data_IF_653325561105
#
_entry.id   IF_653325561105
#
_cell.length_a   1.000
_cell.length_b   1.000
_cell.length_c   1.000
_cell.angle_alpha   90.00
_cell.angle_beta   90.00
_cell.angle_gamma   90.00
#
_symmetry.space_group_name_H-M   'P 1'
#
loop_
_entity.id
_entity.type
_entity.pdbx_description
1 polymer ?
#
# COMPACT_ATOMS: atom_id res chain seq x y z
N UNK A 1 13.00 23.64 39.16
CA UNK A 1 12.38 24.12 37.95
C UNK A 1 13.63 23.51 37.31
N UNK A 2 13.58 22.32 36.72
CA UNK A 2 14.65 21.87 35.83
C UNK A 2 14.22 20.52 34.92
N UNK A 3 12.98 20.36 35.20
CA UNK A 3 11.79 19.54 34.71
C UNK A 3 11.25 19.90 32.99
N UNK A 4 11.71 21.20 32.93
CA UNK A 4 10.97 22.26 31.61
C UNK A 4 12.52 21.71 30.44
N UNK A 5 13.54 21.61 30.93
CA UNK A 5 14.41 21.59 30.04
C UNK A 5 14.82 20.15 28.94
N UNK A 6 14.15 19.37 29.12
CA UNK A 6 14.19 17.33 28.58
C UNK A 6 13.65 17.39 27.71
N UNK A 7 12.16 18.20 27.54
CA UNK A 7 11.29 17.78 26.36
C UNK A 7 11.38 18.65 25.03
N UNK A 8 13.03 18.31 24.59
CA UNK A 8 13.36 19.43 23.19
C UNK A 8 14.18 18.60 22.22
N UNK A 9 14.93 17.59 22.78
CA UNK A 9 15.92 17.10 22.08
C UNK A 9 15.41 15.24 21.61
N UNK A 10 14.15 14.90 21.74
CA UNK A 10 14.10 13.52 21.12
C UNK A 10 12.93 13.61 19.89
N UNK A 11 12.35 14.50 19.46
CA UNK A 11 11.32 14.75 18.91
C UNK A 11 11.70 14.40 16.98
N UNK A 12 12.58 14.26 16.96
CA UNK A 12 13.68 14.29 15.24
C UNK A 12 14.29 12.73 15.29
N UNK A 13 14.07 11.73 16.23
CA UNK A 13 14.37 10.26 16.13
C UNK A 13 12.81 9.79 15.57
N UNK A 14 11.93 10.31 15.94
CA UNK A 14 10.58 9.31 16.01
C UNK A 14 9.87 9.62 14.79
N UNK A 15 10.07 10.76 14.04
CA UNK A 15 9.65 10.95 12.81
C UNK A 15 10.08 10.52 11.49
N UNK A 16 11.06 9.79 11.55
CA UNK A 16 11.56 9.30 10.21
C UNK A 16 11.34 7.79 10.23
N UNK A 17 10.55 6.90 11.69
CA UNK A 17 9.87 5.93 11.26
C UNK A 17 8.48 5.65 10.84
N UNK A 18 7.72 6.70 10.58
CA UNK A 18 6.50 6.95 9.92
C UNK A 18 6.32 7.04 7.92
N UNK A 19 7.45 7.60 8.00
CA UNK A 19 7.30 7.59 6.55
C UNK A 19 8.11 6.78 5.20
N UNK A 20 7.23 5.85 4.40
CA UNK A 20 7.32 5.11 3.62
C UNK A 20 8.33 5.81 2.01
N UNK A 21 9.70 5.58 1.85
CA UNK A 21 10.03 6.46 1.24
C UNK A 21 11.02 5.26 0.17
N UNK A 22 10.70 5.19 -1.10
CA UNK A 22 11.33 4.56 -2.25
C UNK A 22 11.79 5.66 -3.22
N UNK A 23 13.13 5.44 -3.84
CA UNK A 23 13.77 6.27 -4.43
C UNK A 23 13.80 5.60 -5.77
N UNK A 24 13.47 6.10 -6.97
CA UNK A 24 13.96 5.16 -8.54
C UNK A 24 13.83 3.80 -8.52
N UNK A 25 12.61 3.18 -7.72
CA UNK A 25 11.91 1.97 -7.14
C UNK A 25 11.97 1.14 -8.71
N UNK A 26 12.60 0.24 -8.88
CA UNK A 26 12.43 -0.56 -10.32
C UNK A 26 11.32 -1.63 -9.67
N UNK A 27 10.49 -1.93 -10.73
CA UNK A 27 10.20 -3.55 -10.15
C UNK A 27 10.73 -5.11 -10.47
N UNK A 28 10.76 -5.59 -9.12
CA UNK A 28 11.45 -6.55 -8.85
C UNK A 28 11.63 -7.97 -10.19
N UNK A 29 10.07 -7.79 -11.20
CA UNK A 29 10.52 -8.85 -12.22
C UNK A 29 10.70 -8.03 -13.62
N UNK A 30 11.36 -7.11 -13.54
CA UNK A 30 12.06 -6.25 -14.46
C UNK A 30 13.81 -6.58 -14.44
N UNK A 31 14.41 -7.18 -15.51
CA UNK A 31 15.92 -7.38 -15.43
C UNK A 31 16.11 -6.16 -15.12
N UNK A 32 17.46 -5.63 -13.58
CA UNK A 32 17.68 -4.16 -13.86
C UNK A 32 18.96 -4.04 -14.81
N UNK A 33 19.40 -5.36 -15.70
CA UNK A 33 20.44 -4.86 -16.57
C UNK A 33 19.94 -4.59 -18.03
N UNK A 34 18.68 -5.09 -18.34
CA UNK A 34 18.33 -4.82 -19.54
C UNK A 34 18.04 -3.10 -19.81
N UNK A 35 17.69 -2.46 -18.75
CA UNK A 35 17.01 -0.98 -18.58
C UNK A 35 15.95 -0.28 -18.95
N UNK A 36 15.28 -1.14 -19.12
CA UNK A 36 14.20 -0.94 -20.01
C UNK A 36 12.86 -0.46 -18.74
N UNK A 37 12.89 -1.00 -17.84
CA UNK A 37 12.72 -0.68 -16.38
C UNK A 37 11.95 1.11 -15.94
N UNK A 38 11.11 1.64 -15.80
CA UNK A 38 10.69 2.88 -16.06
C UNK A 38 11.02 2.81 -14.07
N UNK A 39 11.95 3.57 -13.97
CA UNK A 39 11.92 3.94 -12.50
C UNK A 39 11.23 5.18 -11.54
N UNK A 40 10.55 4.86 -10.43
CA UNK A 40 9.61 5.42 -9.77
C UNK A 40 9.77 5.76 -8.65
N UNK A 41 9.25 6.82 -7.81
CA UNK A 41 9.90 7.48 -6.54
C UNK A 41 8.37 7.42 -5.87
N UNK A 42 8.43 7.02 -4.53
CA UNK A 42 7.39 7.10 -3.75
C UNK A 42 6.96 7.00 -2.59
N UNK A 43 6.59 8.25 -1.81
CA UNK A 43 6.84 8.74 -0.49
C UNK A 43 5.32 8.97 -0.40
N UNK A 44 5.24 8.06 0.70
CA UNK A 44 3.88 8.21 1.83
C UNK A 44 4.00 8.10 3.07
N UNK A 45 3.06 9.33 4.25
CA UNK A 45 2.70 9.35 4.90
C UNK A 45 1.41 9.03 5.58
N UNK A 46 0.73 8.82 4.57
CA UNK A 46 -0.72 8.19 4.93
C UNK A 46 -1.44 7.53 3.64
N UNK A 47 -2.78 7.35 3.53
CA UNK A 47 -3.47 7.20 2.17
C UNK A 47 -3.05 7.92 1.11
N UNK A 48 -3.32 7.62 -0.26
CA UNK A 48 -3.11 7.90 -1.40
C UNK A 48 -4.13 7.70 -2.15
N UNK A 49 -4.80 8.08 -3.04
CA UNK A 49 -5.27 7.64 -4.38
C UNK A 49 -4.68 7.74 -5.33
N UNK A 50 -4.23 6.58 -6.12
CA UNK A 50 -3.37 6.39 -7.26
C UNK A 50 -4.32 6.47 -8.40
N UNK A 51 -4.62 7.59 -8.96
CA UNK A 51 -5.73 7.53 -10.55
C UNK A 51 -4.44 7.65 -11.71
N UNK A 52 -5.77 7.51 -13.14
CA UNK A 52 -4.47 7.49 -14.20
C UNK A 52 -5.27 6.47 -15.12
N UNK A 53 -5.11 6.44 -16.43
CA UNK A 53 -5.66 5.57 -17.66
C UNK A 53 -5.03 4.38 -17.43
N UNK A 54 -5.84 3.57 -17.42
CA UNK A 54 -5.79 1.66 -17.87
C UNK A 54 -4.35 1.61 -18.48
N UNK A 55 -3.64 0.68 -17.99
CA UNK A 55 -2.28 0.46 -18.94
C UNK A 55 -1.37 1.36 -18.43
N UNK A 56 -1.56 2.47 -17.11
CA UNK A 56 -0.21 3.17 -17.19
C UNK A 56 0.56 3.05 -16.27
N UNK A 57 0.55 1.83 -15.63
CA UNK A 57 1.54 0.86 -14.73
C UNK A 57 1.04 1.39 -13.06
N UNK A 58 -0.31 1.36 -13.34
CA UNK A 58 -0.80 1.45 -11.61
C UNK A 58 -0.27 0.47 -10.53
N UNK A 59 -1.10 -0.60 -11.42
CA UNK A 59 -0.75 -1.78 -10.43
C UNK A 59 0.37 -2.36 -10.66
N UNK A 60 1.30 -2.15 -11.57
CA UNK A 60 2.78 -2.70 -11.37
C UNK A 60 3.42 -1.86 -10.57
N UNK A 61 2.91 -0.65 -10.22
CA UNK A 61 3.58 0.30 -8.93
C UNK A 61 3.10 -0.38 -7.62
N UNK A 62 1.63 -0.63 -7.43
CA UNK A 62 1.24 -1.30 -6.16
C UNK A 62 2.16 -2.43 -5.76
N UNK A 63 2.16 -3.31 -6.98
CA UNK A 63 2.65 -4.68 -6.49
C UNK A 63 4.30 -4.16 -6.38
N UNK A 64 4.87 -3.44 -7.04
CA UNK A 64 6.72 -2.90 -6.97
C UNK A 64 6.78 -2.41 -5.05
N UNK A 65 5.65 -1.13 -4.58
CA UNK A 65 5.93 -0.76 -3.10
C UNK A 65 5.69 -2.20 -2.69
N UNK A 66 4.55 -3.05 -2.61
CA UNK A 66 4.60 -3.98 -1.81
C UNK A 66 5.64 -4.97 -1.53
N UNK A 67 5.76 -5.57 -2.64
CA UNK A 67 7.63 -6.13 -2.73
C UNK A 67 8.76 -5.20 -2.12
N UNK A 68 8.96 -4.31 -2.33
CA UNK A 68 9.87 -2.96 -1.85
C UNK A 68 9.54 -3.56 -0.32
N UNK A 69 8.76 -3.33 0.16
CA UNK A 69 8.06 -3.45 1.67
C UNK A 69 8.67 -4.66 2.29
N UNK A 70 7.97 -5.75 1.72
CA UNK A 70 8.17 -7.30 2.12
C UNK A 70 10.19 -7.20 2.50
N UNK A 71 10.55 -6.95 0.95
CA UNK A 71 12.35 -7.41 0.93
C UNK A 71 12.66 -6.09 2.28
N UNK A 72 12.44 -5.04 2.20
CA UNK A 72 12.75 -4.47 3.40
C UNK A 72 13.05 -4.92 4.83
N UNK A 73 11.70 -5.41 5.30
CA UNK A 73 11.21 -6.05 6.31
C UNK A 73 11.97 -7.35 6.73
N UNK A 74 12.13 -8.37 5.66
CA UNK A 74 13.03 -9.08 5.80
C UNK A 74 14.50 -9.09 5.37
N UNK A 75 14.91 -7.92 5.43
CA UNK A 75 16.50 -7.14 5.78
C UNK A 75 17.17 -7.43 4.46
N UNK A 76 16.38 -7.83 3.39
CA UNK A 76 16.73 -8.89 1.87
C UNK A 76 16.94 -7.17 1.32
N UNK A 77 18.35 -7.04 0.27
CA UNK A 77 17.83 -5.72 -1.04
C UNK A 77 16.83 -5.52 -1.59
N UNK A 78 16.39 -4.06 -1.46
CA UNK A 78 15.39 -3.61 -2.29
C UNK A 78 15.57 -3.02 -3.57
N UNK A 79 14.96 -3.02 -4.57
CA UNK A 79 14.83 -2.50 -6.21
C UNK A 79 14.82 -1.46 -6.12
N UNK A 80 15.53 -0.12 -5.45
CA UNK A 80 15.34 0.94 -5.70
C UNK A 80 16.70 1.67 -5.29
N UNK A 81 17.43 3.18 -5.46
CA UNK A 81 18.35 3.65 -5.45
C UNK A 81 18.46 3.71 -3.62
N UNK A 82 17.51 4.11 -3.03
CA UNK A 82 17.33 4.58 -1.47
C UNK A 82 15.81 3.77 -1.20
N UNK A 83 15.98 3.28 -0.24
CA UNK A 83 14.81 2.53 0.54
C UNK A 83 13.95 2.83 1.84
N UNK A 84 13.44 3.56 2.01
CA UNK A 84 13.36 3.91 4.03
C UNK A 84 11.87 3.22 4.18
N UNK A 85 11.89 2.53 4.43
CA UNK A 85 10.72 1.30 4.79
C UNK A 85 9.70 1.76 6.82
N UNK A 86 8.96 1.91 7.12
CA UNK A 86 8.42 1.83 8.35
C UNK A 86 8.57 0.47 8.84
N UNK A 87 8.43 0.02 9.71
CA UNK A 87 8.44 -1.57 10.31
C UNK A 87 6.64 -1.11 10.70
N UNK A 88 6.01 -2.22 9.57
CA UNK A 88 4.86 -2.39 9.18
C UNK A 88 4.26 -3.97 10.15
N UNK A 89 3.76 -4.21 10.57
CA UNK A 89 3.34 -5.09 11.59
C UNK A 89 2.31 -5.99 10.27
N UNK A 90 1.56 -5.53 9.47
CA UNK A 90 1.28 -6.37 8.16
C UNK A 90 1.65 -5.76 6.84
N UNK A 91 1.38 -6.45 6.04
CA UNK A 91 1.41 -5.76 4.43
C UNK A 91 0.24 -6.47 3.86
N UNK A 92 -0.65 -5.66 3.45
CA UNK A 92 -1.83 -6.14 2.69
C UNK A 92 -2.03 -5.90 1.38
N UNK A 93 -2.04 -6.67 0.52
CA UNK A 93 -2.49 -6.48 -1.20
C UNK A 93 -3.73 -7.26 -1.20
N UNK A 94 -4.54 -6.11 -1.89
CA UNK A 94 -5.79 -6.78 -2.62
C UNK A 94 -5.79 -6.28 -4.33
N UNK A 95 -5.92 -7.28 -4.93
CA UNK A 95 -5.60 -7.28 -6.49
C UNK A 95 -6.52 -8.10 -6.76
N UNK A 96 -6.87 -7.41 -7.95
CA UNK A 96 -7.93 -7.88 -8.79
C UNK A 96 -7.65 -9.34 -9.26
N UNK A 97 -8.06 -10.68 -9.06
CA UNK A 97 -7.58 -11.84 -9.89
C UNK A 97 -8.38 -12.09 -11.17
N UNK A 98 -7.71 -12.55 -12.11
CA UNK A 98 -8.25 -12.89 -13.26
C UNK A 98 -9.46 -13.90 -13.29
N UNK A 99 -10.90 -13.81 -13.76
CA UNK A 99 -11.79 -14.49 -13.46
C UNK A 99 -11.19 -15.98 -13.53
N UNK A 100 -11.90 -16.20 -12.16
CA UNK A 100 -11.90 -17.55 -11.97
C UNK A 100 -13.32 -18.29 -11.88
N UNK A 101 -14.09 -19.00 -13.06
CA UNK A 101 -15.49 -18.94 -12.54
C UNK A 101 -16.00 -20.82 -11.53
N UNK A 102 -15.30 -20.20 -10.35
CA UNK A 102 -15.76 -21.57 -9.34
C UNK A 102 -16.36 -21.28 -7.89
N UNK A 103 -17.08 -21.92 -7.67
CA UNK A 103 -17.98 -22.31 -6.29
C UNK A 103 -19.62 -21.49 -5.49
N UNK A 104 -19.94 -21.29 -7.00
CA UNK A 104 -21.37 -20.83 -6.63
C UNK A 104 -21.95 -19.72 -5.50
N UNK A 105 -20.89 -18.34 -5.61
CA UNK A 105 -20.94 -17.40 -5.02
C UNK A 105 -20.68 -16.11 -6.01
N UNK A 106 -21.10 -14.96 -6.08
CA UNK A 106 -20.54 -13.62 -6.98
C UNK A 106 -19.23 -13.37 -6.63
N UNK A 107 -18.20 -13.18 -7.80
CA UNK A 107 -16.70 -12.59 -7.38
C UNK A 107 -17.39 -11.71 -6.65
N UNK A 108 -17.96 -10.14 -6.76
CA UNK A 108 -18.24 -9.02 -6.15
C UNK A 108 -18.27 -9.51 -4.52
N UNK A 109 -18.91 -11.20 -4.18
CA UNK A 109 -19.50 -11.26 -2.92
C UNK A 109 -17.68 -11.74 -2.35
N UNK A 110 -17.24 -12.54 -2.80
CA UNK A 110 -15.56 -12.95 -2.33
C UNK A 110 -14.99 -11.79 -2.42
N UNK A 111 -14.82 -10.91 -3.17
CA UNK A 111 -14.36 -9.49 -3.28
C UNK A 111 -14.36 -8.65 -1.65
N UNK A 112 -15.67 -8.80 -1.56
CA UNK A 112 -16.02 -7.68 -0.41
C UNK A 112 -15.64 -8.82 0.89
N UNK A 113 -15.39 -10.04 0.78
CA UNK A 113 -15.00 -10.89 2.29
C UNK A 113 -13.61 -10.82 2.52
N UNK A 114 -12.62 -10.70 1.45
CA UNK A 114 -11.54 -10.41 1.85
C UNK A 114 -11.12 -8.96 1.83
N UNK A 115 -11.97 -8.05 1.40
CA UNK A 115 -11.83 -6.58 1.87
C UNK A 115 -12.52 -6.69 3.26
N UNK A 116 -13.31 -7.33 4.02
CA UNK A 116 -13.71 -7.26 5.22
C UNK A 116 -12.47 -7.86 5.86
N UNK A 117 -12.08 -8.88 5.78
CA UNK A 117 -10.55 -9.83 6.18
C UNK A 117 -9.97 -8.89 6.43
N UNK A 118 -9.56 -8.26 5.44
CA UNK A 118 -8.32 -7.15 4.88
C UNK A 118 -8.65 -5.83 6.25
N UNK A 119 -9.86 -4.94 5.99
CA UNK A 119 -9.94 -4.33 7.23
C UNK A 119 -10.15 -4.15 8.93
N UNK A 120 -10.58 -5.77 8.85
CA UNK A 120 -11.06 -6.12 10.10
C UNK A 120 -9.43 -6.73 11.36
N UNK A 121 -8.34 -6.66 10.10
CA UNK A 121 -7.26 -6.79 10.42
C UNK A 121 -6.17 -6.29 10.43
N UNK A 122 -6.40 -4.57 9.88
CA UNK A 122 -5.69 -4.01 9.78
C UNK A 122 -5.00 -2.94 11.08
N UNK A 123 -3.89 -2.29 10.83
CA UNK A 123 -3.57 -1.49 12.02
C UNK A 123 -3.35 0.13 11.96
N UNK A 124 -3.26 0.72 12.70
CA UNK A 124 -2.26 1.91 12.49
C UNK A 124 -0.83 1.88 11.62
N UNK A 125 0.02 0.42 12.23
CA UNK A 125 0.99 -0.13 11.63
C UNK A 125 1.24 -0.95 10.62
N UNK A 126 -0.33 -0.84 9.37
CA UNK A 126 -0.34 -1.92 8.36
C UNK A 126 -0.07 -1.23 6.94
N UNK A 127 0.40 -1.49 6.06
CA UNK A 127 0.26 -1.02 4.82
C UNK A 127 -0.54 -1.57 3.99
N UNK A 128 -1.55 -1.26 3.49
CA UNK A 128 -2.41 -1.43 2.93
C UNK A 128 -2.45 -0.99 1.97
N UNK A 129 -2.75 -2.11 0.48
CA UNK A 129 -2.34 -1.89 -1.03
C UNK A 129 -4.11 -2.17 -1.66
N UNK A 130 -4.73 -1.50 -2.32
CA UNK A 130 -6.07 -1.73 -3.08
C UNK A 130 -6.16 -1.40 -4.30
N UNK A 131 -5.95 -2.69 -5.45
CA UNK A 131 -6.01 -2.25 -6.95
C UNK A 131 -7.64 -2.16 -7.00
N UNK A 132 -8.20 -1.23 -7.52
CA UNK A 132 -9.62 -1.10 -8.45
C UNK A 132 -10.32 -2.16 -7.64
N UNK A 133 -11.33 -1.64 -6.53
CA UNK A 133 -11.78 -2.05 -5.68
C UNK A 133 -13.42 -1.97 -6.51
N UNK A 134 -14.60 -2.84 -6.17
CA UNK A 134 -15.59 -2.66 -6.77
C UNK A 134 -16.59 -2.61 -7.73
N UNK A 135 -15.36 -3.29 -8.69
CA UNK A 135 -15.82 -3.33 -10.48
C UNK A 135 -16.87 -4.04 -10.47
N UNK A 136 -17.49 -4.98 -9.88
CA UNK A 136 -18.21 -6.13 -9.63
C UNK A 136 -19.60 -5.54 -9.39
N UNK A 137 -20.05 -3.99 -8.97
CA UNK A 137 -21.71 -3.81 -9.14
C UNK A 137 -21.77 -2.17 -9.61
N UNK A 138 -23.23 -2.35 -9.62
CA UNK A 138 -23.51 -1.11 -10.08
C UNK A 138 -22.17 0.13 -9.79
N UNK A 139 -21.58 1.36 -10.88
CA UNK A 139 -21.04 2.32 -10.45
C UNK A 139 -21.64 3.19 -9.41
N UNK A 140 -22.58 3.42 -9.58
CA UNK A 140 -22.98 4.36 -8.22
C UNK A 140 -22.73 3.73 -6.86
N UNK A 141 -22.74 2.85 -6.60
CA UNK A 141 -22.86 1.81 -5.11
C UNK A 141 -21.55 1.15 -5.43
N UNK A 142 -20.63 0.60 -5.81
CA UNK A 142 -19.31 0.44 -5.88
C UNK A 142 -18.09 1.92 -5.31
N UNK A 143 -18.90 3.07 -5.78
CA UNK A 143 -17.91 4.47 -5.40
C UNK A 143 -18.26 4.66 -3.95
N UNK A 144 -19.59 4.42 -3.51
CA UNK A 144 -19.69 4.52 -2.14
C UNK A 144 -19.28 3.66 -1.12
N UNK A 145 -19.18 2.39 -1.53
CA UNK A 145 -18.46 1.29 -1.06
C UNK A 145 -17.65 1.57 -1.08
N UNK A 146 -16.59 2.29 -1.82
CA UNK A 146 -14.83 1.94 -1.73
C UNK A 146 -14.70 3.52 -1.47
N UNK A 147 -15.41 4.82 -1.22
CA UNK A 147 -15.40 6.06 -0.45
C UNK A 147 -15.12 5.39 0.72
N UNK A 148 -16.51 4.49 1.46
CA UNK A 148 -16.43 4.24 2.78
C UNK A 148 -15.44 3.36 3.34
N UNK A 149 -14.87 2.59 2.19
CA UNK A 149 -13.55 1.87 2.29
C UNK A 149 -12.32 2.87 3.16
N UNK A 150 -12.11 3.67 2.21
CA UNK A 150 -10.82 4.16 1.85
C UNK A 150 -10.89 5.46 3.42
N UNK A 151 -12.35 5.82 3.19
CA UNK A 151 -12.58 6.68 5.01
C UNK A 151 -12.14 5.98 5.96
N UNK A 152 -12.66 4.64 6.54
CA UNK A 152 -12.88 3.58 7.25
C UNK A 152 -11.08 3.26 7.46
N UNK A 153 -9.84 3.54 6.42
CA UNK A 153 -8.61 3.12 6.36
C UNK A 153 -7.94 4.25 6.78
N UNK A 154 -8.31 5.40 6.37
CA UNK A 154 -7.70 6.44 6.55
C UNK A 154 -7.96 6.60 8.48
N UNK A 155 -9.56 6.77 8.80
CA UNK A 155 -9.53 6.56 10.47
C UNK A 155 -8.68 6.12 11.45
N UNK A 156 -8.37 4.84 10.71
CA UNK A 156 -7.60 3.16 11.41
C UNK A 156 -5.85 4.07 11.13
N UNK A 157 -5.83 4.75 10.66
CA UNK A 157 -4.36 5.28 10.45
C UNK A 157 -3.27 4.95 9.91
N UNK A 158 -3.59 3.78 9.05
CA UNK A 158 -2.86 2.64 7.99
C UNK A 158 -2.48 3.81 7.37
N UNK A 159 -1.30 3.28 6.85
CA UNK A 159 -0.81 3.24 5.43
C UNK A 159 -1.23 2.80 3.86
N UNK A 160 -1.29 3.71 3.05
CA UNK A 160 -2.12 3.31 1.50
C UNK A 160 -1.91 3.69 0.64
#
# INVERSE_FOLDING_TARGET
>A
DLHKFQNHKDNSLDTVNETLELRDLSPYWFDAVQGSAMKNTVRMHSMFLLTGPNGGGKSSLLRSVCAASILGICGLMVPAESAIIPHFDSVMLHMKAYDSPADGKSSFQIEMSEIRSLITSATSRSLVLLDEICRGTETAKGTCIAGSIVENLDQLGCMG
#
